data_IF_849641492578
#
_entry.id   IF_849641492578
#
_cell.length_a   1.000
_cell.length_b   1.000
_cell.length_c   1.000
_cell.angle_alpha   90.00
_cell.angle_beta   90.00
_cell.angle_gamma   90.00
#
_symmetry.space_group_name_H-M   'P 1'
#
loop_
_entity.id
_entity.type
_entity.pdbx_description
1 polymer ?
#
# COMPACT_ATOMS: atom_id res chain seq x y z
N UNK A 1 8.20 13.23 -36.03
CA UNK A 1 8.74 12.54 -34.34
C UNK A 1 8.61 13.47 -33.68
N UNK A 2 7.70 13.13 -32.74
CA UNK A 2 6.86 13.98 -31.46
C UNK A 2 8.25 13.31 -30.36
N UNK A 3 8.28 15.22 -29.75
CA UNK A 3 9.59 14.88 -28.95
C UNK A 3 8.51 14.59 -27.45
N UNK A 4 8.49 13.28 -26.91
CA UNK A 4 7.91 12.80 -25.98
C UNK A 4 8.73 13.49 -24.49
N UNK A 5 8.19 14.38 -24.40
CA UNK A 5 8.63 14.89 -23.06
C UNK A 5 8.54 14.04 -21.89
N UNK A 6 9.60 13.58 -21.36
CA UNK A 6 9.60 13.03 -20.01
C UNK A 6 8.70 13.45 -19.05
N UNK A 7 6.95 13.17 -18.80
CA UNK A 7 6.95 13.50 -17.61
C UNK A 7 7.26 13.14 -16.58
N UNK A 8 7.29 14.65 -16.05
CA UNK A 8 7.74 15.11 -14.39
C UNK A 8 7.40 14.02 -13.28
N UNK A 9 7.91 12.71 -13.25
CA UNK A 9 7.71 12.01 -11.85
C UNK A 9 7.12 13.12 -11.02
N UNK A 10 6.11 12.23 -10.57
CA UNK A 10 4.96 13.13 -9.45
C UNK A 10 5.48 12.73 -8.06
N UNK A 11 6.47 13.45 -6.93
CA UNK A 11 6.96 12.61 -5.81
C UNK A 11 5.66 12.52 -5.28
N UNK A 12 5.35 11.45 -4.27
CA UNK A 12 4.75 11.14 -3.86
C UNK A 12 4.96 11.32 -2.02
N UNK A 13 4.79 11.85 -1.45
CA UNK A 13 4.51 11.74 0.45
C UNK A 13 3.78 10.86 1.32
N UNK A 14 4.45 9.58 1.94
CA UNK A 14 3.69 8.56 2.82
C UNK A 14 3.37 9.12 4.00
N UNK A 15 2.44 9.08 4.81
CA UNK A 15 1.42 9.30 5.62
C UNK A 15 1.04 7.99 6.24
N UNK A 16 1.11 7.46 7.62
CA UNK A 16 0.17 6.12 8.07
C UNK A 16 -1.03 6.69 8.59
N UNK A 17 -2.16 5.60 8.62
CA UNK A 17 -3.20 5.92 9.23
C UNK A 17 -3.34 4.63 10.43
N UNK A 18 -4.27 5.05 11.48
CA UNK A 18 -4.19 4.12 12.24
C UNK A 18 -5.53 2.92 11.64
N UNK A 19 -4.43 1.51 12.27
CA UNK A 19 -5.57 0.50 12.61
C UNK A 19 -5.82 0.01 14.03
N UNK A 20 -7.33 -0.50 13.97
CA UNK A 20 -8.27 -0.42 12.85
C UNK A 20 -8.87 1.28 11.69
N UNK A 21 -8.73 1.33 10.34
CA UNK A 21 -9.23 2.26 9.64
C UNK A 21 -10.19 3.01 10.15
N UNK A 22 -10.05 4.45 10.36
CA UNK A 22 -11.58 4.78 10.68
C UNK A 22 -12.63 5.77 9.07
N UNK A 23 -13.56 5.87 9.92
CA UNK A 23 -14.43 6.38 8.63
C UNK A 23 -14.16 6.84 7.29
N UNK A 24 -13.33 8.25 7.54
CA UNK A 24 -12.42 8.94 6.69
C UNK A 24 -11.66 8.14 5.68
N UNK A 25 -10.70 7.77 6.29
CA UNK A 25 -9.98 6.20 5.77
C UNK A 25 -11.11 5.21 4.87
N UNK A 26 -12.08 4.94 4.92
CA UNK A 26 -12.57 3.60 4.60
C UNK A 26 -13.64 4.86 2.96
N UNK A 27 -13.95 5.96 3.55
CA UNK A 27 -14.48 6.73 2.68
C UNK A 27 -13.33 6.91 1.29
N UNK A 28 -12.04 7.66 1.77
CA UNK A 28 -11.21 7.81 0.47
C UNK A 28 -10.99 6.83 0.04
N UNK A 29 -10.96 5.45 0.60
CA UNK A 29 -10.62 4.14 -0.26
C UNK A 29 -11.31 3.80 -0.68
N UNK A 30 -12.96 3.82 -0.65
CA UNK A 30 -14.03 3.77 -1.38
C UNK A 30 -13.57 4.05 -3.15
N UNK A 31 -13.63 6.10 -2.55
CA UNK A 31 -13.58 6.74 -3.98
C UNK A 31 -12.37 6.25 -4.53
N UNK A 32 -11.24 5.96 -4.61
CA UNK A 32 -9.97 5.45 -5.37
C UNK A 32 -10.42 4.10 -5.53
N UNK A 33 -11.03 3.21 -4.79
CA UNK A 33 -11.39 1.85 -5.21
C UNK A 33 -11.98 1.93 -6.89
N UNK A 34 -12.91 2.84 -6.74
CA UNK A 34 -13.75 2.85 -8.15
C UNK A 34 -13.11 3.55 -8.95
N UNK A 35 -11.68 4.08 -9.11
CA UNK A 35 -10.99 4.34 -9.90
C UNK A 35 -9.88 3.53 -10.05
N UNK A 36 -9.98 2.82 -9.71
CA UNK A 36 -8.84 1.82 -9.69
C UNK A 36 -8.82 0.93 -10.84
N UNK A 37 -7.80 1.01 -12.13
CA UNK A 37 -8.38 -0.32 -12.76
C UNK A 37 -7.87 -1.42 -12.53
N UNK A 38 -8.71 -2.67 -12.73
CA UNK A 38 -8.74 -3.62 -12.42
C UNK A 38 -9.30 -4.27 -10.82
N UNK A 39 -9.99 -3.67 -10.56
CA UNK A 39 -10.20 -3.75 -8.95
C UNK A 39 -10.55 -5.32 -8.54
N UNK A 40 -9.90 -6.00 -8.16
CA UNK A 40 -10.15 -7.46 -7.63
C UNK A 40 -11.39 -6.90 -6.43
N UNK A 41 -12.53 -7.88 -6.04
CA UNK A 41 -13.48 -7.52 -4.70
C UNK A 41 -12.96 -7.75 -3.54
N UNK A 42 -11.54 -8.50 -3.82
CA UNK A 42 -10.94 -8.96 -2.80
C UNK A 42 -9.91 -7.37 -2.24
N UNK A 43 -9.52 -6.34 -2.88
CA UNK A 43 -9.37 -4.82 -2.89
C UNK A 43 -10.11 -4.39 -2.08
N UNK A 44 -11.81 -4.47 -1.65
CA UNK A 44 -12.50 -4.33 -0.93
C UNK A 44 -12.14 -4.15 1.06
N UNK A 45 -12.63 -2.60 1.19
CA UNK A 45 -11.94 -2.28 2.41
C UNK A 45 -12.24 -3.51 3.75
N UNK A 46 -13.61 -3.65 3.60
CA UNK A 46 -14.76 -5.10 4.45
C UNK A 46 -13.70 -6.30 4.63
N UNK A 47 -13.38 -6.69 3.24
CA UNK A 47 -13.17 -7.46 3.04
C UNK A 47 -11.60 -7.50 3.79
N UNK A 48 -10.71 -6.61 3.55
CA UNK A 48 -9.34 -6.45 3.99
C UNK A 48 -9.45 -6.51 5.50
N UNK A 49 -10.35 -5.91 5.72
CA UNK A 49 -10.93 -5.54 7.32
C UNK A 49 -11.58 -7.42 8.05
N UNK A 50 -11.86 -7.94 7.60
CA UNK A 50 -12.68 -9.04 8.09
C UNK A 50 -11.31 -9.83 7.90
N UNK A 51 -10.65 -10.09 7.10
CA UNK A 51 -9.25 -11.38 6.46
C UNK A 51 -8.50 -11.39 7.35
N UNK A 52 -8.25 -9.69 7.37
CA UNK A 52 -7.38 -9.57 8.68
C UNK A 52 -7.05 -9.60 10.21
N UNK A 53 -8.50 -9.25 10.62
CA UNK A 53 -9.11 -9.90 12.06
C UNK A 53 -9.57 -11.13 12.27
N UNK A 54 -9.50 -11.90 11.20
CA UNK A 54 -9.26 -13.28 11.57
C UNK A 54 -7.85 -13.83 11.41
N UNK A 55 -6.60 -13.46 10.27
CA UNK A 55 -5.79 -14.13 9.84
C UNK A 55 -4.25 -13.52 10.27
N UNK A 56 -4.26 -12.19 10.35
CA UNK A 56 -3.12 -11.56 10.43
C UNK A 56 -3.07 -11.69 12.63
N UNK A 57 -2.67 -12.37 12.71
CA UNK A 57 -2.08 -12.81 14.26
C UNK A 57 -1.21 -11.97 15.03
N UNK A 58 -1.43 -11.05 15.63
CA UNK A 58 -0.72 -9.34 16.19
C UNK A 58 0.25 -9.07 15.61
N UNK A 59 0.06 -9.14 14.17
CA UNK A 59 0.61 -8.66 13.20
C UNK A 59 0.73 -6.86 12.83
N UNK A 60 1.62 -6.02 13.15
CA UNK A 60 2.04 -5.13 12.95
C UNK A 60 0.83 -4.48 11.31
N UNK A 61 -0.44 -4.00 11.50
CA UNK A 61 -0.78 -3.30 10.12
C UNK A 61 -0.59 -1.78 9.57
N UNK A 62 -0.49 -1.96 8.90
CA UNK A 62 0.18 -0.61 8.23
C UNK A 62 -0.81 0.26 7.26
N UNK A 63 -1.68 0.73 7.63
CA UNK A 63 -2.33 1.39 6.27
C UNK A 63 -1.69 2.71 6.02
N UNK A 64 -1.95 3.21 4.87
CA UNK A 64 -0.79 4.43 4.36
C UNK A 64 -1.57 5.11 3.52
N UNK A 65 -1.25 6.33 3.61
CA UNK A 65 -2.16 7.18 2.29
C UNK A 65 -0.21 7.59 1.72
N UNK A 66 -1.27 8.42 0.42
CA UNK A 66 -0.04 8.93 -0.66
C UNK A 66 -0.40 9.99 -0.95
N UNK A 67 0.34 11.22 -0.48
CA UNK A 67 -0.13 12.46 -1.40
C UNK A 67 0.54 13.24 -2.17
N UNK A 68 0.06 13.64 -3.19
CA UNK A 68 1.41 14.58 -4.06
C UNK A 68 1.39 16.31 -3.17
N UNK A 69 2.48 16.45 -3.68
CA UNK A 69 3.02 17.77 -3.27
C UNK A 69 1.90 18.86 -3.05
N UNK A 70 0.66 18.94 -3.49
CA UNK A 70 -0.27 19.80 -3.33
C UNK A 70 -1.52 19.32 -2.00
N UNK A 71 -0.83 18.02 -1.06
CA UNK A 71 -1.74 17.33 -0.38
C UNK A 71 -2.48 16.78 -0.67
N UNK A 72 -2.85 16.78 -1.86
CA UNK A 72 -4.14 15.35 -2.95
C UNK A 72 -3.58 14.01 -2.65
N UNK A 73 -4.55 13.32 -2.30
CA UNK A 73 -4.89 11.55 -2.37
C UNK A 73 -4.55 11.20 -3.27
N UNK A 74 -3.66 10.44 -3.79
CA UNK A 74 -2.99 10.01 -4.87
C UNK A 74 -3.27 7.89 -4.89
N UNK A 75 -3.11 7.67 -3.62
CA UNK A 75 -3.04 6.11 -3.71
C UNK A 75 -2.91 5.98 -2.02
N UNK A 76 -3.79 4.94 -1.71
CA UNK A 76 -3.83 4.26 -0.75
C UNK A 76 -3.36 3.12 -0.49
N UNK A 77 -2.87 1.99 0.65
CA UNK A 77 -2.24 0.90 0.27
C UNK A 77 -2.73 0.61 2.06
N UNK A 78 -2.86 -1.22 2.11
CA UNK A 78 -2.69 -1.71 3.73
C UNK A 78 -1.83 -2.64 3.57
N UNK A 79 -0.51 -2.38 4.63
CA UNK A 79 0.05 -3.41 4.63
C UNK A 79 -0.08 -4.20 6.05
N UNK A 80 1.62 -5.09 5.82
CA UNK A 80 1.81 -5.61 7.20
C UNK A 80 3.07 -4.97 7.22
N UNK A 81 4.01 -4.81 8.61
CA UNK A 81 5.17 -4.90 8.77
C UNK A 81 5.40 -6.15 9.78
N UNK A 82 6.49 -6.40 9.36
CA UNK A 82 6.85 -7.83 9.65
C UNK A 82 8.96 -7.88 10.08
N UNK A 83 8.82 -8.30 11.05
CA UNK A 83 10.24 -8.63 11.78
C UNK A 83 10.08 -10.03 11.50
N UNK A 84 11.50 -10.32 11.11
CA UNK A 84 11.89 -11.67 10.73
C UNK A 84 12.77 -12.25 11.37
N UNK A 85 13.22 -13.40 11.86
CA UNK A 85 14.36 -13.87 12.62
C UNK A 85 15.36 -14.15 11.70
N UNK A 86 16.66 -13.78 11.68
CA UNK A 86 17.11 -14.27 10.88
C UNK A 86 18.82 -14.51 11.62
N UNK A 87 20.10 -14.91 11.26
CA UNK A 87 20.90 -15.32 11.00
C UNK A 87 21.73 -15.21 12.32
N UNK A 88 21.98 -13.69 11.96
CA UNK A 88 22.66 -12.54 12.47
C UNK A 88 22.08 -11.20 12.99
N UNK A 89 20.95 -10.87 12.50
CA UNK A 89 20.12 -9.85 12.58
C UNK A 89 18.82 -9.84 12.02
N UNK A 90 17.76 -9.64 12.87
CA UNK A 90 16.22 -9.55 12.21
C UNK A 90 15.94 -8.48 11.60
N UNK A 91 15.51 -8.64 10.54
CA UNK A 91 14.83 -8.32 9.36
C UNK A 91 13.63 -7.56 9.22
N UNK A 92 13.29 -6.42 9.04
CA UNK A 92 12.59 -5.41 9.14
C UNK A 92 11.92 -5.73 7.66
N UNK A 93 10.70 -6.23 7.08
CA UNK A 93 10.30 -6.22 5.61
C UNK A 93 8.53 -5.12 5.78
N UNK A 94 8.16 -4.58 4.75
CA UNK A 94 6.76 -4.28 4.65
C UNK A 94 6.19 -5.42 3.79
N UNK A 95 5.13 -5.57 3.61
CA UNK A 95 4.52 -7.24 2.93
C UNK A 95 3.09 -6.79 2.57
N UNK A 96 2.59 -7.42 1.53
CA UNK A 96 1.16 -7.45 1.24
C UNK A 96 0.57 -8.02 2.58
N UNK A 97 -0.43 -8.28 2.65
CA UNK A 97 -1.88 -8.75 3.33
C UNK A 97 -2.02 -10.14 2.68
N UNK A 98 -1.49 -10.85 3.56
CA UNK A 98 -2.08 -12.33 2.83
C UNK A 98 -3.53 -13.22 4.00
N UNK A 99 -4.09 -13.17 3.20
CA UNK A 99 -5.39 -13.70 3.83
C UNK A 99 -5.85 -15.01 3.05
N UNK A 100 -6.44 -15.84 4.04
CA UNK A 100 -7.33 -17.17 3.18
C UNK A 100 -5.96 -17.82 2.20
N UNK A 101 -4.56 -17.98 2.30
CA UNK A 101 -3.94 -18.35 1.07
C UNK A 101 -4.09 -17.49 -0.10
N UNK A 102 -4.76 -16.42 -0.36
CA UNK A 102 -4.32 -15.91 -1.57
C UNK A 102 -3.46 -14.42 -0.89
N UNK A 103 -3.02 -14.09 -1.84
CA UNK A 103 -2.01 -12.83 -1.65
C UNK A 103 -2.98 -12.27 -2.61
N UNK A 104 -3.49 -10.76 -1.89
CA UNK A 104 -4.02 -9.81 -2.83
C UNK A 104 -3.44 -8.54 -2.79
N UNK A 105 -3.24 -7.59 -3.64
CA UNK A 105 -2.87 -6.04 -3.62
C UNK A 105 -3.61 -5.21 -2.94
N UNK A 106 -3.22 -5.30 -1.36
CA UNK A 106 -4.43 -3.98 -0.97
C UNK A 106 -3.99 -2.76 -0.86
N UNK A 107 -4.06 -2.07 -2.25
CA UNK A 107 -3.51 -1.09 -3.22
C UNK A 107 -4.26 -0.25 -3.66
N UNK A 108 -5.19 0.55 -3.73
CA UNK A 108 -5.54 1.40 -4.71
C UNK A 108 -4.95 2.84 -5.58
N UNK A 109 -4.83 2.97 -6.64
CA UNK A 109 -4.38 4.19 -7.08
C UNK A 109 -5.04 4.27 -8.52
N UNK A 110 -5.37 5.64 -8.90
CA UNK A 110 -5.85 5.92 -10.26
C UNK A 110 -5.11 5.19 -12.01
N UNK A 111 -4.27 4.92 -11.81
CA UNK A 111 -3.27 4.37 -12.29
C UNK A 111 -2.18 3.28 -11.86
N UNK A 112 -1.26 2.79 -12.93
CA UNK A 112 0.28 1.76 -12.60
C UNK A 112 1.31 2.83 -12.09
N UNK A 113 1.00 4.17 -12.52
CA UNK A 113 2.30 4.49 -12.57
C UNK A 113 2.08 5.75 -10.99
N UNK A 114 0.94 5.88 -10.82
CA UNK A 114 0.54 6.52 -9.72
C UNK A 114 0.98 5.27 -9.01
N UNK A 115 0.74 4.08 -8.67
CA UNK A 115 1.16 2.95 -7.72
C UNK A 115 2.44 2.94 -7.85
N UNK A 116 3.36 3.23 -9.33
CA UNK A 116 4.57 3.23 -9.47
C UNK A 116 5.69 3.88 -8.47
N UNK A 117 5.09 5.37 -8.01
CA UNK A 117 5.43 6.39 -7.44
C UNK A 117 5.19 6.14 -6.08
N UNK A 118 3.98 5.42 -5.96
CA UNK A 118 3.82 5.79 -4.06
C UNK A 118 4.82 4.18 -3.71
N UNK A 119 5.34 3.37 -4.11
CA UNK A 119 5.78 2.23 -3.78
C UNK A 119 7.38 2.93 -3.45
N UNK A 120 7.61 3.75 -4.52
CA UNK A 120 8.77 4.32 -4.04
C UNK A 120 9.01 5.00 -2.64
N UNK A 121 7.50 5.78 -2.79
CA UNK A 121 7.52 6.95 -1.42
C UNK A 121 7.93 6.32 -0.67
N UNK A 122 6.83 4.76 -0.15
CA UNK A 122 6.89 3.86 0.69
C UNK A 122 8.47 3.56 1.36
N UNK A 123 9.17 2.88 -0.01
CA UNK A 123 10.56 2.70 0.55
C UNK A 123 11.34 3.84 1.30
N UNK A 124 11.02 5.52 0.70
CA UNK A 124 12.04 6.43 0.97
C UNK A 124 11.18 7.11 1.87
N UNK A 125 10.04 7.22 2.60
CA UNK A 125 9.65 7.80 3.73
C UNK A 125 8.77 7.07 4.60
N UNK A 126 9.27 5.41 4.76
CA UNK A 126 8.42 5.16 6.14
C UNK A 126 9.76 5.17 7.20
N UNK A 127 9.16 5.61 8.50
CA UNK A 127 9.96 5.99 9.00
C UNK A 127 10.93 4.99 9.80
N UNK A 128 10.79 3.76 9.91
CA UNK A 128 11.01 2.65 10.13
C UNK A 128 12.16 2.14 9.60
N UNK A 129 13.36 1.97 9.67
CA UNK A 129 14.14 1.05 8.76
C UNK A 129 13.60 -0.06 8.56
N UNK A 130 13.36 -0.61 7.01
CA UNK A 130 12.90 -1.24 6.29
C UNK A 130 14.31 -2.21 5.45
N UNK A 131 14.47 -3.19 5.77
CA UNK A 131 15.50 -4.17 4.43
C UNK A 131 14.94 -4.44 3.63
N UNK A 132 13.62 -4.78 3.18
CA UNK A 132 12.69 -4.70 1.82
C UNK A 132 11.52 -4.70 1.91
N UNK A 133 10.94 -5.02 0.90
CA UNK A 133 9.88 -5.05 0.65
C UNK A 133 9.35 -6.30 -0.10
N UNK A 134 8.33 -6.79 0.47
CA UNK A 134 7.88 -8.28 -0.55
C UNK A 134 6.12 -7.57 -0.71
N UNK A 135 6.24 -7.54 -2.21
CA UNK A 135 5.13 -7.25 -2.48
C UNK A 135 4.63 -8.29 -3.37
N UNK A 136 3.46 -9.65 -3.65
CA UNK A 136 3.40 -10.16 -4.41
C UNK A 136 2.39 -9.79 -5.55
N UNK A 137 2.74 -10.04 -6.40
CA UNK A 137 1.87 -9.40 -7.71
C UNK A 137 1.51 -7.85 -7.82
N UNK A 138 2.41 -7.09 -7.99
CA UNK A 138 2.31 -5.82 -8.37
C UNK A 138 1.93 -5.93 -9.67
N UNK A 139 0.87 -5.96 -9.98
CA UNK A 139 0.58 -6.08 -11.22
C UNK A 139 1.08 -4.82 -12.76
N UNK A 140 2.16 -5.71 -13.10
CA UNK A 140 2.46 -4.48 -14.28
C UNK A 140 1.95 -4.12 -15.42
#
# INVERSE_FOLDING_TARGET
>A
MGVVTPQKQQELHCAAASWPPDALFESDWASLYQQTPSTSPFSRITWLQVGIGIYADAKEILPLRFFDENGVLKAMGIFRAVTEPAKNIPRNSIRTIEYNSQRIVPFVAADGATMAEAMRALRDGYPKHVDYCDFFKLDT
#
